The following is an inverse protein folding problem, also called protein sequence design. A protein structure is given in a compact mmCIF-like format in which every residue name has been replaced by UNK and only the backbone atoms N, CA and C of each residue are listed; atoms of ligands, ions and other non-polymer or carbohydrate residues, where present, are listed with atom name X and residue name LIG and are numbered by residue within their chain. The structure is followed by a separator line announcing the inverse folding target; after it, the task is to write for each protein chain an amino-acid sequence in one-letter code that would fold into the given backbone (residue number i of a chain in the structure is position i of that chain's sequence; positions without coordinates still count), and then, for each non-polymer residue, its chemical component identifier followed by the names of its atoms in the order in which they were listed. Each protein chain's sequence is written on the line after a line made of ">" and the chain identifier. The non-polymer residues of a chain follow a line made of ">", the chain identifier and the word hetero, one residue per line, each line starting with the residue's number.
data_IF_678536537946
#
_entry.id   IF_678536537946
#
_cell.length_a   1.000
_cell.length_b   1.000
_cell.length_c   1.000
_cell.angle_alpha   90.00
_cell.angle_beta   90.00
_cell.angle_gamma   90.00
#
_symmetry.space_group_name_H-M   'P 1'
#
loop_
_entity.id
_entity.type
_entity.pdbx_description
1 polymer ?
#
# COMPACT_ATOMS: atom_id res chain seq x y z
N UNK A 1 18.21 17.46 13.22
CA UNK A 1 17.51 16.41 13.22
C UNK A 1 17.68 15.20 12.23
N UNK A 2 17.95 14.10 13.11
CA UNK A 2 18.15 12.96 11.69
C UNK A 2 17.00 12.51 11.06
N UNK A 3 17.20 11.64 9.87
CA UNK A 3 16.27 11.20 9.11
C UNK A 3 16.44 9.79 8.95
N UNK A 4 15.46 8.83 9.07
CA UNK A 4 15.68 7.58 9.14
C UNK A 4 14.43 7.19 8.34
N UNK A 5 14.77 6.24 7.28
CA UNK A 5 13.73 5.69 6.24
C UNK A 5 14.09 3.99 6.06
N UNK A 6 13.28 3.43 6.00
CA UNK A 6 13.11 1.99 5.47
C UNK A 6 12.18 2.36 4.68
N UNK A 7 12.86 1.67 3.29
CA UNK A 7 12.49 0.84 2.26
C UNK A 7 11.84 -0.08 2.42
N UNK A 8 10.23 -0.71 1.80
CA UNK A 8 9.90 -1.78 2.43
C UNK A 8 8.75 -2.48 1.12
N UNK A 9 9.38 -3.33 0.65
CA UNK A 9 9.15 -3.93 -0.70
C UNK A 9 7.66 -5.17 -0.18
N UNK A 10 6.70 -5.72 -0.70
CA UNK A 10 5.54 -6.80 -0.63
C UNK A 10 5.80 -7.35 -1.82
N UNK A 11 6.06 -8.79 -0.82
CA UNK A 11 6.29 -9.82 -1.85
C UNK A 11 4.90 -10.13 -2.55
N UNK A 12 5.06 -10.13 -4.14
CA UNK A 12 3.67 -10.37 -4.69
C UNK A 12 2.62 -9.79 -4.37
N UNK A 13 2.88 -8.73 -4.25
CA UNK A 13 1.49 -7.64 -3.80
C UNK A 13 0.31 -7.60 -4.31
N UNK A 14 0.25 -7.85 -5.32
CA UNK A 14 -1.24 -8.20 -5.85
C UNK A 14 -1.74 -9.59 -6.20
N UNK A 15 -1.32 -9.95 -6.25
CA UNK A 15 -1.09 -11.55 -5.98
C UNK A 15 -2.12 -12.37 -4.74
N UNK A 16 -1.25 -11.23 -3.36
CA UNK A 16 -1.27 -12.10 -2.17
C UNK A 16 -2.98 -11.35 -2.03
N UNK A 17 -3.36 -10.50 -2.28
CA UNK A 17 -4.78 -9.59 -1.57
C UNK A 17 -5.65 -10.77 -1.90
N UNK A 18 -5.83 -10.88 -0.30
CA UNK A 18 -7.32 -11.66 0.08
C UNK A 18 -8.36 -11.50 -0.22
N UNK A 19 -9.20 -11.99 -1.37
CA UNK A 19 -10.34 -11.74 -1.39
C UNK A 19 -11.58 -11.16 -0.35
N UNK A 20 -11.42 -12.13 0.15
CA UNK A 20 -12.76 -12.08 1.54
C UNK A 20 -12.42 -10.61 2.36
N UNK A 21 -11.05 -10.79 2.42
CA UNK A 21 -10.24 -8.96 2.98
C UNK A 21 -11.12 -8.16 2.29
N UNK A 22 -10.85 -7.82 1.31
CA UNK A 22 -11.00 -6.80 0.16
C UNK A 22 -12.53 -6.61 -0.06
N UNK A 23 -13.60 -7.76 0.19
CA UNK A 23 -15.00 -7.07 -0.10
C UNK A 23 -15.30 -7.07 1.24
N UNK A 24 -14.99 -7.38 2.57
CA UNK A 24 -15.47 -6.60 3.60
C UNK A 24 -15.29 -5.52 3.62
N UNK A 25 -13.61 -4.75 3.17
CA UNK A 25 -13.58 -3.15 2.97
C UNK A 25 -14.01 -2.62 2.32
N UNK A 26 -14.29 -2.93 1.23
CA UNK A 26 -15.55 -2.31 0.09
C UNK A 26 -16.86 -2.31 0.63
N UNK A 27 -17.13 -2.99 1.39
CA UNK A 27 -18.56 -2.54 1.72
C UNK A 27 -18.60 -2.03 3.13
N UNK A 28 -17.60 -2.01 4.13
CA UNK A 28 -17.59 -0.99 4.99
C UNK A 28 -17.00 0.29 4.54
N UNK A 29 -16.42 0.42 3.43
CA UNK A 29 -16.18 1.69 2.92
C UNK A 29 -17.91 2.36 1.92
N UNK A 30 -18.65 1.56 1.75
CA UNK A 30 -19.81 2.02 1.63
C UNK A 30 -20.14 1.63 0.08
N UNK A 31 -19.05 0.87 -0.60
CA UNK A 31 -19.73 0.30 -2.16
C UNK A 31 -20.98 -0.25 -2.05
N UNK A 32 -21.85 0.40 -3.17
CA UNK A 32 -22.95 -0.52 -3.39
C UNK A 32 -23.19 -2.02 -3.52
N UNK A 33 -24.14 -2.75 -2.87
CA UNK A 33 -24.33 -3.83 -3.14
C UNK A 33 -24.45 -4.28 -4.66
N UNK A 34 -24.55 -3.87 -5.29
CA UNK A 34 -24.84 -4.16 -6.68
C UNK A 34 -23.26 -4.40 -7.16
N UNK A 35 -22.61 -3.29 -7.04
CA UNK A 35 -21.10 -3.44 -7.25
C UNK A 35 -20.29 -4.22 -6.75
N UNK A 36 -20.46 -4.44 -5.50
CA UNK A 36 -19.62 -5.11 -4.70
C UNK A 36 -20.41 -6.76 -5.57
N UNK A 37 -20.95 -6.95 -5.99
CA UNK A 37 -21.26 -8.45 -6.51
C UNK A 37 -20.71 -8.26 -7.77
N UNK A 38 -20.83 -6.93 -8.56
CA UNK A 38 -20.23 -7.37 -9.99
C UNK A 38 -18.36 -7.87 -9.46
N UNK A 39 -17.81 -7.16 -8.82
CA UNK A 39 -16.48 -7.23 -8.34
C UNK A 39 -16.36 -8.85 -7.83
N UNK A 40 -17.25 -9.22 -7.14
CA UNK A 40 -16.78 -10.72 -6.94
C UNK A 40 -17.35 -11.80 -7.72
N UNK A 41 -18.12 -11.73 -8.85
CA UNK A 41 -18.38 -12.24 -9.89
C UNK A 41 -17.31 -12.19 -11.06
N UNK A 42 -16.70 -10.87 -11.04
CA UNK A 42 -15.45 -10.95 -11.96
C UNK A 42 -13.83 -11.67 -11.68
N UNK A 43 -14.46 -12.15 -10.14
CA UNK A 43 -12.74 -12.99 -9.50
C UNK A 43 -13.37 -14.04 -9.29
N UNK A 44 -14.67 -14.66 -9.18
CA UNK A 44 -14.94 -16.12 -8.83
C UNK A 44 -14.46 -17.00 -10.10
N UNK A 45 -14.14 -17.86 -9.65
CA UNK A 45 -14.23 -19.06 -10.67
C UNK A 45 -12.72 -19.04 -11.69
N UNK A 46 -12.16 -17.82 -11.38
CA UNK A 46 -10.85 -17.84 -12.31
C UNK A 46 -9.94 -18.67 -12.15
N UNK A 47 -9.54 -18.98 -13.00
CA UNK A 47 -8.43 -19.63 -13.55
C UNK A 47 -7.57 -19.72 -14.42
N UNK A 48 -6.33 -19.96 -13.74
CA UNK A 48 -4.75 -19.74 -14.10
C UNK A 48 -4.15 -21.13 -14.86
N UNK A 49 -3.85 -20.34 -16.41
CA UNK A 49 -3.25 -21.81 -17.54
C UNK A 49 -1.57 -21.19 -17.62
N UNK A 50 -0.55 -22.34 -17.26
CA UNK A 50 0.35 -21.58 -17.89
C UNK A 50 1.06 -22.38 -19.14
N UNK A 51 1.92 -21.36 -19.66
CA UNK A 51 1.41 -21.58 -21.45
C UNK A 51 3.64 -21.85 -21.11
N UNK A 52 3.98 -22.56 -21.90
CA UNK A 52 5.12 -22.57 -22.67
C UNK A 52 5.60 -23.86 -23.29
N UNK A 53 6.51 -23.18 -24.21
CA UNK A 53 6.94 -23.56 -25.64
C UNK A 53 5.92 -24.14 -26.60
N UNK A 54 4.65 -23.61 -26.34
CA UNK A 54 3.90 -24.01 -27.13
C UNK A 54 2.66 -24.98 -26.67
N UNK A 55 2.95 -25.20 -25.26
CA UNK A 55 2.36 -26.71 -24.53
C UNK A 55 1.35 -25.80 -23.63
N UNK A 56 0.09 -25.79 -23.28
CA UNK A 56 -0.56 -25.87 -21.93
C UNK A 56 -0.96 -26.34 -21.52
N UNK A 57 -0.31 -26.26 -20.06
CA UNK A 57 -0.46 -27.25 -18.88
C UNK A 57 -2.00 -26.67 -18.39
N UNK A 58 -2.20 -28.03 -17.42
CA UNK A 58 -3.66 -27.79 -17.02
C UNK A 58 -3.90 -26.82 -16.36
N UNK A 59 -5.24 -26.37 -16.25
CA UNK A 59 -5.60 -25.31 -15.42
C UNK A 59 -5.90 -25.12 -13.76
N UNK A 60 -5.32 -24.15 -13.17
CA UNK A 60 -5.78 -23.96 -11.57
C UNK A 60 -6.30 -23.00 -10.98
N UNK A 61 -6.61 -23.51 -9.87
CA UNK A 61 -7.86 -21.98 -9.34
C UNK A 61 -6.77 -20.96 -8.91
N UNK A 62 -7.67 -19.52 -9.06
CA UNK A 62 -7.05 -18.07 -8.53
C UNK A 62 -7.70 -17.88 -7.57
N UNK A 63 -7.69 -18.27 -6.15
CA UNK A 63 -8.69 -17.76 -5.26
C UNK A 63 -7.98 -16.59 -4.36
N UNK A 64 -6.69 -15.82 -4.65
CA UNK A 64 -6.62 -15.06 -4.52
C UNK A 64 -6.09 -13.65 -5.42
N UNK A 65 -5.68 -12.67 -4.91
CA UNK A 65 -4.94 -11.88 -5.92
C UNK A 65 -5.87 -10.40 -6.65
N UNK A 66 -5.22 -9.71 -7.27
CA UNK A 66 -5.91 -8.78 -8.44
C UNK A 66 -5.21 -9.06 -9.20
N UNK A 67 -5.92 -8.94 -10.27
CA UNK A 67 -5.12 -9.57 -11.87
C UNK A 67 -4.13 -8.08 -11.89
N UNK A 68 -3.02 -8.39 -12.37
CA UNK A 68 -1.81 -7.64 -12.77
C UNK A 68 -2.62 -6.91 -14.26
N UNK A 69 -2.38 -5.87 -14.72
CA UNK A 69 -2.93 -5.71 -16.11
C UNK A 69 -4.69 -5.18 -15.87
N UNK A 70 -4.75 -5.90 -15.22
CA UNK A 70 -6.32 -4.96 -15.41
C UNK A 70 -7.08 -3.82 -14.70
N UNK A 71 -7.78 -3.13 -15.46
CA UNK A 71 -8.13 -1.45 -15.22
C UNK A 71 -7.91 -1.38 -13.70
N UNK A 72 -9.40 -2.44 -12.78
CA UNK A 72 -9.74 -2.16 -11.54
C UNK A 72 -8.50 -2.40 -10.34
N UNK A 73 -7.59 -3.34 -10.71
CA UNK A 73 -6.65 -4.32 -9.96
C UNK A 73 -5.57 -2.87 -8.92
N UNK A 74 -5.43 -1.88 -9.44
CA UNK A 74 -4.86 -0.74 -8.70
C UNK A 74 -5.29 -0.16 -8.19
N UNK A 75 -7.07 0.36 -8.55
CA UNK A 75 -7.59 0.42 -7.39
C UNK A 75 -8.00 -0.08 -6.19
N UNK A 76 -8.28 -1.36 -6.51
CA UNK A 76 -8.90 -2.03 -5.76
C UNK A 76 -7.31 -2.24 -4.48
N UNK A 77 -6.20 -2.78 -5.19
CA UNK A 77 -4.90 -3.15 -4.50
C UNK A 77 -4.99 -1.48 -3.65
N UNK A 78 -5.01 -0.24 -4.17
CA UNK A 78 -4.98 0.51 -3.57
C UNK A 78 -5.63 1.01 -2.03
N UNK A 79 -6.93 0.44 -2.42
CA UNK A 79 -8.06 0.07 -1.22
C UNK A 79 -7.57 0.02 -0.03
N UNK A 80 -7.39 -1.24 -0.56
CA UNK A 80 -7.07 -2.67 0.18
C UNK A 80 -6.06 -2.16 1.36
N UNK A 81 -4.54 -1.63 0.72
CA UNK A 81 -3.38 -0.76 1.22
C UNK A 81 -3.80 -0.05 2.05
N UNK A 82 -4.83 1.08 1.08
CA UNK A 82 -4.85 2.49 2.06
C UNK A 82 -5.20 1.95 3.64
N UNK A 83 -6.65 1.22 3.84
CA UNK A 83 -6.76 0.35 4.74
C UNK A 83 -5.75 -0.37 5.85
N UNK A 84 -5.08 -1.23 5.08
CA UNK A 84 -4.36 -1.92 6.15
C UNK A 84 -2.96 -0.86 6.49
N UNK A 85 -2.65 -0.01 5.76
CA UNK A 85 -1.95 1.05 6.64
C UNK A 85 -2.47 2.00 7.79
N UNK A 86 -3.72 2.11 7.39
CA UNK A 86 -4.62 3.38 8.33
C UNK A 86 -4.38 2.49 9.88
N UNK A 87 -4.85 1.21 9.51
CA UNK A 87 -5.12 0.18 11.14
C UNK A 87 -3.08 -0.28 11.79
N UNK A 88 -2.52 0.32 10.31
CA UNK A 88 -0.93 0.18 11.21
C UNK A 88 -0.55 1.40 11.42
N UNK A 89 -1.33 2.68 11.51
CA UNK A 89 -1.24 3.84 11.69
C UNK A 89 -1.68 4.82 13.35
N UNK A 90 -3.15 3.70 13.85
CA UNK A 90 -3.34 4.08 14.65
C UNK A 90 -2.25 3.91 16.22
N UNK A 91 -1.16 3.48 16.11
CA UNK A 91 -0.54 3.49 17.33
C UNK A 91 0.75 4.24 16.55
N UNK A 92 1.01 4.81 15.93
CA UNK A 92 1.91 5.67 15.33
C UNK A 92 1.87 7.30 15.62
N UNK A 93 2.80 7.69 16.57
CA UNK A 93 2.78 9.18 16.68
C UNK A 93 3.77 9.85 16.09
N UNK A 94 4.43 9.40 15.77
CA UNK A 94 5.60 9.74 14.75
C UNK A 94 5.76 9.48 13.25
N UNK A 95 5.80 10.74 12.71
CA UNK A 95 6.62 11.08 11.30
C UNK A 95 7.15 12.24 10.96
N UNK A 96 7.54 12.44 9.51
CA UNK A 96 8.54 14.02 9.29
C UNK A 96 7.59 14.90 9.13
N UNK A 97 8.02 15.93 9.41
CA UNK A 97 7.76 17.38 8.68
C UNK A 97 7.77 17.76 7.97
N UNK A 98 7.62 17.88 6.46
CA UNK A 98 7.86 18.35 5.04
C UNK A 98 6.97 19.83 5.30
N UNK A 99 7.87 21.14 4.97
CA UNK A 99 7.50 21.92 5.14
C UNK A 99 7.28 22.95 3.23
N UNK A 100 6.05 23.00 2.53
CA UNK A 100 6.54 23.02 1.31
C UNK A 100 5.87 24.12 1.06
N UNK A 101 5.69 24.98 -0.39
CA UNK A 101 4.75 25.74 -1.21
C UNK A 101 3.98 25.50 -1.63
N UNK A 102 2.98 26.45 -1.87
CA UNK A 102 1.60 26.23 -2.26
C UNK A 102 1.60 26.87 -3.83
N UNK A 103 2.63 27.18 -4.10
CA UNK A 103 2.56 28.38 -5.44
C UNK A 103 3.25 27.27 -6.60
N UNK A 104 3.64 25.75 -5.91
CA UNK A 104 4.02 24.95 -7.36
C UNK A 104 6.02 25.92 -7.88
N UNK A 105 6.34 26.21 -7.12
CA UNK A 105 7.79 26.85 -7.38
C UNK A 105 8.44 26.20 -6.96
N UNK A 106 9.53 25.76 -7.91
CA UNK A 106 10.98 24.97 -7.63
C UNK A 106 11.55 25.33 -5.95
N UNK A 107 12.23 24.63 -5.22
CA UNK A 107 12.55 24.80 -4.42
C UNK A 107 14.13 26.39 -4.30
N UNK A 108 13.40 27.06 -3.65
CA UNK A 108 14.33 27.97 -2.66
C UNK A 108 14.25 28.10 -1.37
N UNK A 109 15.50 27.59 -0.45
CA UNK A 109 15.49 27.45 0.57
C UNK A 109 15.12 28.82 1.56
N UNK A 110 15.84 30.06 1.12
CA UNK A 110 14.95 31.24 1.05
C UNK A 110 14.12 31.79 1.94
N UNK A 111 13.01 31.12 0.62
CA UNK A 111 11.45 31.38 0.92
C UNK A 111 10.58 30.05 1.34
N UNK A 112 11.65 28.86 1.45
CA UNK A 112 10.89 28.03 2.82
C UNK A 112 10.61 28.06 4.38
N UNK A 113 11.79 29.56 4.04
CA UNK A 113 11.82 29.78 5.63
C UNK A 113 10.51 31.23 6.00
N UNK A 114 9.66 31.42 4.72
CA UNK A 114 8.70 32.43 4.98
C UNK A 114 7.14 31.90 5.80
N UNK A 115 6.74 32.79 6.56
CA UNK A 115 5.71 31.97 7.34
C UNK A 115 4.77 32.40 6.56
N UNK A 116 4.41 32.57 5.25
CA UNK A 116 2.98 32.94 4.40
C UNK A 116 3.52 31.81 3.04
N UNK A 117 2.42 31.27 2.89
CA UNK A 117 1.95 30.37 1.49
C UNK A 117 3.58 29.12 1.95
N UNK A 118 3.25 29.14 2.78
CA UNK A 118 4.19 27.65 3.48
C UNK A 118 3.04 26.74 4.20
N UNK A 119 2.71 25.18 3.82
CA UNK A 119 2.24 24.18 4.71
C UNK A 119 3.14 23.42 5.16
N UNK A 120 2.94 23.02 6.30
CA UNK A 120 3.71 22.38 6.95
C UNK A 120 2.97 21.03 7.47
N UNK A 121 3.06 20.10 6.38
CA UNK A 121 2.69 18.51 6.56
C UNK A 121 3.24 17.24 7.20
N UNK A 122 2.70 16.70 8.22
CA UNK A 122 2.87 15.18 8.73
C UNK A 122 3.36 14.44 7.59
N UNK A 123 4.56 13.77 7.30
CA UNK A 123 4.68 12.33 6.18
C UNK A 123 5.17 11.52 7.12
N UNK A 124 4.90 10.03 6.98
CA UNK A 124 4.80 9.11 7.78
C UNK A 124 5.22 8.01 6.74
N UNK A 125 4.65 7.90 5.49
CA UNK A 125 4.78 7.14 4.36
C UNK A 125 4.91 7.75 3.62
N UNK A 126 5.56 7.20 2.06
CA UNK A 126 5.51 7.48 0.62
C UNK A 126 5.58 6.14 0.31
N UNK A 127 4.05 6.13 -0.69
CA UNK A 127 3.89 4.76 -1.23
C UNK A 127 3.74 5.15 -2.72
N UNK A 128 4.47 3.81 -3.12
CA UNK A 128 4.73 3.35 -4.68
C UNK A 128 4.76 1.75 -5.32
N UNK A 129 3.88 1.94 -5.92
CA UNK A 129 3.00 0.72 -6.10
C UNK A 129 2.49 -0.11 -5.20
N UNK A 130 3.72 -1.39 -5.28
CA UNK A 130 3.87 -2.64 -3.76
C UNK A 130 4.53 -1.84 -3.52
N UNK A 131 5.29 -0.98 -3.37
CA UNK A 131 6.46 -0.52 -1.97
C UNK A 131 5.99 0.89 -1.12
N UNK A 132 6.52 0.61 -0.10
CA UNK A 132 6.75 1.93 0.87
C UNK A 132 7.90 2.24 1.87
N UNK A 133 8.21 3.61 2.15
CA UNK A 133 9.19 4.39 2.18
C UNK A 133 8.25 4.57 3.70
N UNK A 134 9.11 4.39 4.74
CA UNK A 134 8.31 5.07 6.26
C UNK A 134 9.50 5.58 7.07
N UNK A 135 9.27 6.66 7.13
CA UNK A 135 10.00 7.73 7.87
C UNK A 135 9.56 8.24 9.22
N UNK A 136 11.07 8.26 9.69
CA UNK A 136 10.94 8.73 11.05
C UNK A 136 11.75 10.03 11.52
N UNK A 137 12.47 10.64 12.89
CA UNK A 137 13.27 11.56 13.10
C UNK A 137 14.10 10.61 14.22
N UNK A 138 13.90 9.31 14.42
CA UNK A 138 14.88 8.32 15.54
C UNK A 138 14.84 6.90 14.72
N UNK A 139 15.49 6.03 15.29
CA UNK A 139 15.83 4.74 14.92
C UNK A 139 14.57 3.84 15.79
N UNK A 140 14.68 4.26 16.59
CA UNK A 140 13.87 3.40 17.60
C UNK A 140 11.89 3.67 16.94
N UNK A 141 12.07 4.75 16.60
CA UNK A 141 10.45 5.16 16.34
C UNK A 141 10.43 4.72 14.55
N UNK A 142 11.08 4.40 14.06
CA UNK A 142 11.88 4.08 12.38
C UNK A 142 11.73 2.22 13.02
N UNK A 143 12.17 1.36 13.98
CA UNK A 143 11.64 0.40 14.16
C UNK A 143 10.25 -0.46 14.88
N UNK A 144 9.84 0.86 15.37
CA UNK A 144 8.48 0.86 16.05
C UNK A 144 7.32 1.24 14.76
N UNK A 145 7.82 2.00 13.24
CA UNK A 145 6.69 2.09 12.84
C UNK A 145 6.69 0.64 11.79
N UNK A 146 7.96 0.37 11.67
CA UNK A 146 8.36 -1.01 10.60
C UNK A 146 7.67 -1.99 11.35
N UNK A 147 7.54 -2.33 12.55
CA UNK A 147 7.00 -3.60 13.37
C UNK A 147 5.45 -3.30 12.94
N UNK A 148 4.74 -2.05 13.40
CA UNK A 148 3.69 -2.32 13.58
C UNK A 148 3.12 -2.76 11.94
N UNK A 149 3.54 -1.98 10.81
CA UNK A 149 3.52 -2.01 9.24
C UNK A 149 3.80 -3.92 8.73
N UNK A 150 4.47 -4.40 9.66
CA UNK A 150 4.59 -5.89 9.25
C UNK A 150 3.69 -6.82 10.13
N UNK A 151 3.41 -6.40 11.19
CA UNK A 151 1.99 -6.71 12.38
C UNK A 151 0.85 -6.95 11.36
N UNK A 152 0.78 -5.31 10.70
CA UNK A 152 -0.48 -5.45 10.29
C UNK A 152 -0.40 -6.10 8.65
N UNK A 153 0.76 -6.00 8.00
CA UNK A 153 0.59 -6.64 6.91
C UNK A 153 0.68 -8.11 6.82
N UNK A 154 0.63 -8.95 7.75
CA UNK A 154 0.36 -10.14 7.92
C UNK A 154 -1.04 -10.57 8.39
N UNK A 155 -1.44 -9.37 8.92
CA UNK A 155 -2.99 -9.71 9.48
C UNK A 155 -3.83 -9.77 8.03
N UNK A 156 -2.94 -9.28 7.12
CA UNK A 156 -3.85 -8.84 5.90
C UNK A 156 -3.33 -9.63 4.42
N UNK A 157 -2.58 -10.81 4.99
CA UNK A 157 -1.95 -11.99 4.48
C UNK A 157 -1.09 -11.08 3.28
N UNK A 158 -0.66 -10.54 3.92
CA UNK A 158 0.55 -9.79 2.83
C UNK A 158 1.88 -9.92 3.61
N UNK A 159 2.86 -10.07 2.69
CA UNK A 159 4.29 -10.97 3.04
C UNK A 159 5.54 -9.65 2.62
N UNK A 160 5.80 -9.33 3.84
CA UNK A 160 7.01 -8.15 3.46
C UNK A 160 8.61 -9.15 3.21
N UNK A 161 8.89 -8.81 2.07
CA UNK A 161 10.17 -9.01 1.30
C UNK A 161 11.14 -8.89 2.51
N UNK A 162 12.03 -9.43 3.33
CA UNK A 162 13.06 -9.42 3.76
C UNK A 162 14.23 -8.69 3.18
N UNK A 163 14.82 -7.58 3.95
CA UNK A 163 16.16 -7.17 3.23
C UNK A 163 17.03 -8.07 2.73
N UNK A 164 17.49 -8.38 1.31
CA UNK A 164 17.89 -8.99 1.19
C UNK A 164 19.88 -7.95 1.40
N UNK A 165 20.41 -8.31 2.56
CA UNK A 165 22.32 -7.53 3.28
C UNK A 165 23.00 -7.91 1.86
#
# INVERSE_FOLDING_TARGET
>A
MGLYAASVDLTKAFDTVSHDGLWKILARLGCPPKCLTVLRQLHEGQQGQVKHNGFLWGSFPISNGVKQGCILAPTLFSIFFSIMLREAKDDLPDGIYIRFRTDGSLFKLRRLLARTKTIKELITELLFAGGCALLAHTEEALQHIVKCFSDAAKNYGLTVKPEED
#
